data_IF_354131151889
#
_entry.id   IF_354131151889
#
_cell.length_a   1.000
_cell.length_b   1.000
_cell.length_c   1.000
_cell.angle_alpha   90.00
_cell.angle_beta   90.00
_cell.angle_gamma   90.00
#
_symmetry.space_group_name_H-M   'P 1'
#
loop_
_entity.id
_entity.type
_entity.pdbx_description
1 polymer ?
#
# COMPACT_ATOMS: atom_id res chain seq x y z
N UNK A 1 9.95 16.62 9.66
CA UNK A 1 9.51 16.52 8.39
C UNK A 1 8.37 15.19 8.80
N UNK A 2 7.37 15.56 8.33
CA UNK A 2 6.27 14.19 8.35
C UNK A 2 6.46 13.41 7.04
N UNK A 3 6.33 12.53 7.72
CA UNK A 3 6.45 10.70 7.16
C UNK A 3 5.25 9.94 6.79
N UNK A 4 4.37 10.38 6.86
CA UNK A 4 3.19 9.67 6.71
C UNK A 4 3.00 9.07 5.61
N UNK A 5 3.43 9.64 4.22
CA UNK A 5 2.95 8.71 2.81
C UNK A 5 4.36 7.50 2.95
N UNK A 6 5.26 7.53 3.60
CA UNK A 6 6.61 6.78 3.76
C UNK A 6 6.15 5.62 4.98
N UNK A 7 5.80 5.80 5.89
CA UNK A 7 5.22 4.92 6.39
C UNK A 7 4.08 4.12 6.24
N UNK A 8 2.99 5.04 5.64
CA UNK A 8 1.97 3.91 4.51
C UNK A 8 2.40 3.35 3.82
N UNK A 9 3.51 3.49 3.20
CA UNK A 9 4.23 2.91 2.16
C UNK A 9 5.18 1.33 2.84
N UNK A 10 5.44 1.89 3.96
CA UNK A 10 6.28 0.91 4.52
C UNK A 10 5.17 -0.32 5.13
N UNK A 11 4.40 -0.20 5.56
CA UNK A 11 3.12 -0.54 5.92
C UNK A 11 2.49 -1.70 5.46
N UNK A 12 2.48 -1.28 4.10
CA UNK A 12 1.89 -1.94 2.93
C UNK A 12 2.41 -2.84 2.45
N UNK A 13 3.73 -2.59 2.20
CA UNK A 13 4.69 -3.41 1.96
C UNK A 13 5.13 -4.66 3.22
N UNK A 14 4.99 -4.22 4.53
CA UNK A 14 5.26 -5.20 4.94
C UNK A 14 3.82 -6.23 4.92
N UNK A 15 3.28 -5.82 5.42
CA UNK A 15 1.95 -6.37 5.23
C UNK A 15 1.96 -7.90 3.47
N UNK A 16 1.80 -7.02 2.71
CA UNK A 16 2.07 -7.86 1.24
C UNK A 16 3.11 -8.84 1.67
N UNK A 17 4.56 -8.12 1.93
CA UNK A 17 5.55 -9.40 1.88
C UNK A 17 5.22 -10.63 3.08
N UNK A 18 4.16 -10.53 4.35
CA UNK A 18 3.84 -11.24 4.98
C UNK A 18 2.90 -11.96 4.42
N UNK A 19 1.99 -11.97 3.54
CA UNK A 19 0.91 -12.69 2.76
C UNK A 19 1.86 -12.95 1.40
N UNK A 20 3.44 -13.30 0.98
CA UNK A 20 3.74 -13.61 0.27
C UNK A 20 3.48 -13.38 -1.08
N UNK A 21 2.93 -11.99 -1.67
CA UNK A 21 2.53 -11.06 -2.59
C UNK A 21 3.39 -10.39 -2.94
N UNK A 22 3.94 -10.25 -4.35
CA UNK A 22 4.67 -9.33 -4.71
C UNK A 22 4.07 -7.96 -5.38
N UNK A 23 4.20 -7.33 -5.51
CA UNK A 23 3.94 -5.75 -5.99
C UNK A 23 2.80 -6.12 -7.25
N UNK A 24 3.26 -7.18 -7.98
CA UNK A 24 2.73 -6.97 -9.12
C UNK A 24 1.21 -8.13 -8.99
N UNK A 25 1.47 -8.94 -7.85
CA UNK A 25 -0.01 -9.44 -7.40
C UNK A 25 -0.63 -8.30 -7.18
N UNK A 26 -0.33 -7.23 -6.06
CA UNK A 26 -1.17 -6.28 -5.52
C UNK A 26 -1.60 -5.34 -6.81
N UNK A 27 -0.42 -5.13 -7.61
CA UNK A 27 -1.24 -3.86 -9.04
C UNK A 27 -2.08 -4.65 -9.96
N UNK A 28 -2.31 -6.01 -9.95
CA UNK A 28 -3.40 -6.75 -10.78
C UNK A 28 -5.11 -6.85 -9.95
N UNK A 29 -4.26 -7.04 -8.23
CA UNK A 29 -6.25 -7.40 -7.91
C UNK A 29 -6.41 -5.60 -8.26
N UNK A 30 -5.51 -4.74 -7.84
CA UNK A 30 -6.28 -3.01 -7.61
C UNK A 30 -5.93 -2.76 -9.18
N UNK A 31 -6.05 -3.61 -10.47
CA UNK A 31 -5.68 -3.02 -11.87
C UNK A 31 -5.48 -1.43 -11.71
N UNK A 32 -4.51 -1.80 -11.33
CA UNK A 32 -3.08 -1.04 -11.68
C UNK A 32 -1.71 -1.25 -12.12
N UNK A 33 -0.90 -0.15 -12.67
CA UNK A 33 0.32 -0.65 -12.92
C UNK A 33 0.98 -0.75 -11.67
N UNK A 34 2.29 -2.07 -11.85
CA UNK A 34 2.94 -2.29 -10.73
C UNK A 34 4.25 -1.30 -9.88
N UNK A 35 4.14 -0.22 -11.33
CA UNK A 35 5.18 0.90 -11.01
C UNK A 35 4.26 1.88 -10.05
N UNK A 36 3.35 2.07 -9.89
CA UNK A 36 2.00 2.27 -8.83
C UNK A 36 2.38 2.31 -7.85
N UNK A 37 2.60 0.71 -7.35
CA UNK A 37 2.66 0.24 -6.04
C UNK A 37 3.58 0.35 -5.68
N UNK A 38 5.12 0.10 -6.30
CA UNK A 38 6.39 0.67 -5.91
C UNK A 38 6.38 1.77 -5.81
N UNK A 39 5.80 2.88 -6.39
CA UNK A 39 5.90 4.38 -6.15
C UNK A 39 5.07 4.97 -4.70
N UNK A 40 3.71 3.75 -4.31
CA UNK A 40 3.53 4.03 -2.90
C UNK A 40 4.17 3.16 -1.48
N UNK A 41 4.62 1.74 -2.14
CA UNK A 41 5.38 1.70 -0.90
C UNK A 41 6.97 2.71 -0.59
N UNK A 42 7.20 3.13 -1.86
CA UNK A 42 8.40 3.99 -1.17
C UNK A 42 8.13 4.83 -0.75
N UNK A 43 6.91 5.50 -0.66
CA UNK A 43 6.36 6.89 -0.03
C UNK A 43 6.60 8.29 -0.93
N UNK A 44 6.90 7.82 -2.17
CA UNK A 44 6.66 9.17 -3.61
C UNK A 44 5.74 9.85 -3.57
N UNK A 45 4.56 8.81 -3.08
CA UNK A 45 3.59 9.51 -3.94
C UNK A 45 2.31 9.54 -2.29
N UNK A 46 1.71 10.42 -2.13
CA UNK A 46 0.41 10.78 -0.98
C UNK A 46 -0.98 10.17 -1.27
N UNK A 47 -0.98 8.81 -1.31
CA UNK A 47 -2.05 7.92 -1.44
C UNK A 47 -3.42 8.70 -0.76
N UNK A 48 -4.57 9.13 -1.49
CA UNK A 48 -5.71 9.65 -1.03
C UNK A 48 -6.40 8.43 -0.10
N UNK A 49 -7.30 9.13 0.23
CA UNK A 49 -8.23 8.00 1.04
C UNK A 49 -8.77 6.75 0.41
N UNK A 50 -9.28 7.16 -0.74
CA UNK A 50 -9.84 5.93 -2.01
C UNK A 50 -9.07 5.30 -2.07
N UNK A 51 -7.35 5.62 -2.25
CA UNK A 51 -6.27 4.45 -2.72
C UNK A 51 -5.83 4.18 -1.24
N UNK A 52 -5.74 4.56 -0.30
CA UNK A 52 -5.81 3.76 1.00
C UNK A 52 -6.74 2.27 0.92
N UNK A 53 -7.97 2.75 1.03
CA UNK A 53 -9.26 1.79 1.14
C UNK A 53 -9.01 0.72 0.30
N UNK A 54 -8.55 1.01 -1.57
CA UNK A 54 -8.69 0.13 -2.36
C UNK A 54 -6.89 -0.96 -1.72
N UNK A 55 -5.84 -0.52 -1.63
CA UNK A 55 -5.09 -0.83 -0.94
C UNK A 55 -5.25 -2.13 0.06
N UNK A 56 -5.71 -1.55 1.44
CA UNK A 56 -6.84 -2.49 2.12
C UNK A 56 -7.32 -3.17 1.68
N UNK A 57 -8.13 -3.11 0.40
CA UNK A 57 -8.92 -4.15 -0.04
C UNK A 57 -8.41 -5.20 -0.42
N UNK A 58 -7.32 -5.06 -1.40
CA UNK A 58 -6.39 -5.63 -2.10
C UNK A 58 -5.84 -6.42 -0.93
N UNK A 59 -5.14 -5.88 -0.17
CA UNK A 59 -4.55 -6.81 1.18
C UNK A 59 -5.31 -7.61 2.08
N UNK A 60 -6.51 -7.66 1.99
CA UNK A 60 -7.50 -7.88 2.75
C UNK A 60 -7.64 -7.84 4.89
N UNK A 61 -7.31 -6.76 4.49
CA UNK A 61 -6.92 -5.72 5.64
C UNK A 61 -7.74 -4.50 5.81
N UNK A 62 -8.09 -4.46 7.18
CA UNK A 62 -8.64 -2.90 7.52
C UNK A 62 -7.71 -1.76 7.34
N UNK A 63 -8.25 -0.80 7.08
CA UNK A 63 -7.71 0.13 7.14
C UNK A 63 -6.42 1.15 7.87
N UNK A 64 -6.97 0.68 9.27
CA UNK A 64 -6.49 1.26 10.55
C UNK A 64 -5.07 0.43 10.09
N UNK A 65 -4.78 -0.69 9.55
CA UNK A 65 -3.77 -1.61 9.35
C UNK A 65 -2.32 -0.99 8.61
N UNK A 66 -3.03 -0.06 8.04
CA UNK A 66 -2.50 0.66 7.23
C UNK A 66 -1.91 2.13 7.87
N UNK A 67 -2.77 2.73 8.74
CA UNK A 67 -2.54 4.27 8.49
C UNK A 67 -2.32 4.28 10.51
N UNK A 68 -2.71 2.96 11.31
CA UNK A 68 -2.37 3.33 12.74
C UNK A 68 -1.07 2.31 13.27
N UNK A 69 0.15 3.17 14.02
CA UNK A 69 0.67 2.70 14.72
C UNK A 69 0.72 1.25 15.74
#
# INVERSE_FOLDING_TARGET
>A
MNNISKQFGQRARTIRLKQGLSQGDVAKRMNVHRSYISSIERGIRNPSLKVIQRIAKALEVPMEKLIKD
#
